data_IF_536923937852
#
_entry.id   IF_536923937852
#
_cell.length_a   1.000
_cell.length_b   1.000
_cell.length_c   1.000
_cell.angle_alpha   90.00
_cell.angle_beta   90.00
_cell.angle_gamma   90.00
#
_symmetry.space_group_name_H-M   'P 1'
#
loop_
_entity.id
_entity.type
_entity.pdbx_description
1 polymer ?
#
# COMPACT_ATOMS: atom_id res chain seq x y z
N UNK A 1 19.17 39.22 17.06
CA UNK A 1 18.17 37.34 17.64
C UNK A 1 17.16 36.76 17.09
N UNK A 2 16.73 37.03 15.60
CA UNK A 2 16.19 36.80 14.88
C UNK A 2 16.21 35.10 14.21
N UNK A 3 17.48 35.15 13.97
CA UNK A 3 18.23 33.61 13.85
C UNK A 3 17.78 32.37 13.71
N UNK A 4 17.37 32.64 15.22
CA UNK A 4 17.55 31.31 16.20
C UNK A 4 15.93 30.89 16.01
N UNK A 5 15.28 31.58 15.70
CA UNK A 5 13.77 30.89 15.78
C UNK A 5 13.26 30.26 14.69
N UNK A 6 13.49 30.25 13.39
CA UNK A 6 13.70 29.97 11.99
C UNK A 6 14.10 28.39 12.15
N UNK A 7 15.35 28.56 12.35
CA UNK A 7 16.36 27.16 12.55
C UNK A 7 15.49 26.36 13.35
N UNK A 8 14.89 26.79 14.51
CA UNK A 8 14.25 25.41 15.37
C UNK A 8 12.70 25.05 14.26
N UNK A 9 12.21 26.31 13.77
CA UNK A 9 10.93 25.83 13.13
C UNK A 9 10.92 24.97 12.04
N UNK A 10 12.33 25.00 11.19
CA UNK A 10 12.83 23.61 10.36
C UNK A 10 13.47 22.74 11.22
N UNK A 11 13.77 22.64 11.69
CA UNK A 11 14.15 21.22 12.65
C UNK A 11 13.05 20.74 13.16
N UNK A 12 12.11 21.13 13.60
CA UNK A 12 10.88 20.69 14.20
C UNK A 12 10.26 20.57 13.54
N UNK A 13 9.77 21.01 12.13
CA UNK A 13 8.78 20.53 10.72
C UNK A 13 9.50 19.10 10.09
N UNK A 14 10.92 19.22 9.99
CA UNK A 14 11.54 18.15 9.79
C UNK A 14 11.50 16.79 10.69
N UNK A 15 11.20 17.04 11.79
CA UNK A 15 10.98 15.68 12.53
C UNK A 15 9.56 15.41 12.50
N UNK A 16 8.69 16.58 12.07
CA UNK A 16 7.29 15.75 12.48
C UNK A 16 6.96 15.08 10.79
N UNK A 17 7.32 15.20 9.79
CA UNK A 17 7.10 14.69 8.62
C UNK A 17 7.93 13.47 8.79
N UNK A 18 9.21 13.21 8.98
CA UNK A 18 10.07 12.09 9.09
C UNK A 18 9.21 11.13 10.31
N UNK A 19 8.96 11.22 11.17
CA UNK A 19 7.57 10.76 12.46
C UNK A 19 6.77 10.20 11.74
N UNK A 20 5.96 11.07 10.70
CA UNK A 20 4.78 10.50 10.02
C UNK A 20 4.99 9.42 8.91
N UNK A 21 6.21 9.67 8.09
CA UNK A 21 6.84 8.57 7.16
C UNK A 21 6.90 7.71 8.06
N UNK A 22 7.84 7.54 9.30
CA UNK A 22 7.92 5.94 9.95
C UNK A 22 7.00 5.51 10.39
N UNK A 23 6.31 6.22 10.23
CA UNK A 23 4.82 5.76 11.24
C UNK A 23 4.18 5.03 10.31
N UNK A 24 4.03 5.20 8.79
CA UNK A 24 3.44 5.31 7.58
C UNK A 24 4.22 3.82 7.73
N UNK A 25 5.46 3.79 7.29
CA UNK A 25 5.68 2.39 7.43
C UNK A 25 5.46 1.26 8.05
N UNK A 26 5.90 1.55 9.47
CA UNK A 26 5.62 0.57 10.22
C UNK A 26 4.07 0.29 10.34
N UNK A 27 2.86 0.63 10.42
CA UNK A 27 1.80 0.35 9.92
C UNK A 27 1.30 -0.18 8.62
N UNK A 28 2.18 0.49 7.66
CA UNK A 28 2.08 -0.61 6.39
C UNK A 28 2.84 -2.08 6.52
N UNK A 29 3.90 -2.42 6.73
CA UNK A 29 3.96 -3.43 7.41
C UNK A 29 3.31 -4.10 8.32
N UNK A 30 2.86 -3.48 9.21
CA UNK A 30 1.53 -4.16 9.80
C UNK A 30 0.19 -4.86 8.99
N UNK A 31 0.12 -4.31 8.42
CA UNK A 31 -1.50 -4.18 7.14
C UNK A 31 -1.01 -5.30 6.81
N UNK A 32 -0.32 -5.57 5.45
CA UNK A 32 0.51 -6.87 4.90
C UNK A 32 0.10 -8.04 6.37
N UNK A 33 0.64 -8.08 7.17
CA UNK A 33 0.55 -9.35 8.12
C UNK A 33 -1.22 -9.26 8.17
N UNK A 34 -1.96 -8.29 8.65
CA UNK A 34 -3.28 -8.52 9.41
C UNK A 34 -4.23 -8.53 7.87
N UNK A 35 -3.64 -8.25 6.44
CA UNK A 35 -4.33 -8.93 5.21
C UNK A 35 -4.08 -10.23 4.83
N UNK A 36 -3.14 -10.73 5.48
CA UNK A 36 -3.36 -11.92 5.48
C UNK A 36 -3.95 -13.09 6.22
N UNK A 37 -3.91 -12.73 7.26
CA UNK A 37 -4.76 -13.33 8.62
C UNK A 37 -6.31 -12.78 7.90
N UNK A 38 -6.63 -11.60 7.68
CA UNK A 38 -8.20 -11.55 7.37
C UNK A 38 -8.57 -12.42 6.03
N UNK A 39 -7.69 -12.74 4.88
CA UNK A 39 -7.93 -13.53 3.97
C UNK A 39 -7.72 -15.02 3.92
N UNK A 40 -7.29 -15.50 5.31
CA UNK A 40 -7.26 -16.73 5.72
C UNK A 40 -8.89 -17.20 6.23
N UNK A 41 -9.83 -16.06 6.46
CA UNK A 41 -11.25 -16.55 7.04
C UNK A 41 -11.89 -16.25 6.18
N UNK A 42 -11.74 -15.00 4.91
CA UNK A 42 -13.08 -14.45 3.95
C UNK A 42 -12.12 -14.53 2.89
N UNK A 43 -13.06 -14.18 1.61
CA UNK A 43 -12.44 -14.34 0.03
C UNK A 43 -12.03 -12.71 0.22
N UNK A 44 -10.62 -12.69 -1.28
CA UNK A 44 -10.15 -11.68 -1.29
C UNK A 44 -11.02 -10.59 -1.36
N UNK A 45 -12.67 -11.12 -2.62
CA UNK A 45 -13.41 -9.41 -2.54
C UNK A 45 -14.23 -9.36 -1.57
N UNK A 46 -14.17 -10.41 -0.42
CA UNK A 46 -15.47 -9.96 0.90
C UNK A 46 -14.32 -8.67 1.99
N UNK A 47 -12.89 -9.26 1.58
CA UNK A 47 -12.01 -8.49 2.59
C UNK A 47 -11.83 -7.02 1.90
N UNK A 48 -11.80 -6.61 0.97
CA UNK A 48 -11.65 -5.64 -0.09
C UNK A 48 -12.85 -4.90 0.20
N UNK A 49 -14.09 -5.76 0.17
CA UNK A 49 -15.53 -4.73 0.09
C UNK A 49 -15.26 -4.16 1.50
N UNK A 50 -15.29 -5.05 2.72
CA UNK A 50 -15.38 -4.41 3.73
C UNK A 50 -14.45 -3.75 4.50
N UNK A 51 -13.56 -3.80 4.42
CA UNK A 51 -11.95 -3.44 4.73
C UNK A 51 -12.02 -1.89 3.55
N UNK A 52 -12.83 -0.94 2.63
CA UNK A 52 -12.47 0.09 1.80
C UNK A 52 -13.93 0.45 2.17
N UNK A 53 -14.98 -0.42 2.75
CA UNK A 53 -16.33 0.46 3.19
C UNK A 53 -15.51 0.96 4.84
N UNK A 54 -15.44 0.21 5.79
CA UNK A 54 -15.03 0.90 7.24
C UNK A 54 -13.89 1.80 7.30
N UNK A 55 -12.97 1.65 6.29
CA UNK A 55 -12.36 2.87 5.94
C UNK A 55 -12.81 4.29 5.84
N UNK A 56 -13.67 3.92 4.68
CA UNK A 56 -14.74 5.45 4.30
C UNK A 56 -15.29 5.78 5.46
N UNK A 57 -16.46 4.61 6.43
CA UNK A 57 -16.63 5.29 7.67
C UNK A 57 -15.98 6.04 8.60
N UNK A 58 -14.58 5.22 8.71
CA UNK A 58 -13.33 6.17 9.83
C UNK A 58 -13.03 7.75 8.70
N UNK A 59 -12.65 7.55 7.90
CA UNK A 59 -12.62 8.55 6.73
C UNK A 59 -13.66 9.60 7.04
N UNK A 60 -15.23 9.66 6.60
CA UNK A 60 -15.69 10.28 7.41
C UNK A 60 -15.78 10.84 8.89
N UNK A 61 -15.83 10.22 9.55
CA UNK A 61 -15.59 10.80 11.17
C UNK A 61 -14.59 11.70 10.92
N UNK A 62 -13.47 11.12 10.32
CA UNK A 62 -12.09 12.18 10.50
C UNK A 62 -12.45 13.38 9.61
N UNK A 63 -12.68 13.38 8.81
CA UNK A 63 -13.44 14.76 7.53
C UNK A 63 -14.40 15.80 8.44
N UNK A 64 -15.34 15.15 9.24
CA UNK A 64 -16.61 15.65 10.36
C UNK A 64 -15.64 16.35 10.97
N UNK A 65 -14.54 15.41 11.61
CA UNK A 65 -13.77 16.79 12.34
C UNK A 65 -13.11 17.67 12.27
N UNK A 66 -12.64 17.31 10.81
CA UNK A 66 -11.89 18.45 10.08
C UNK A 66 -12.49 19.76 9.81
N UNK A 67 -13.98 19.21 9.24
CA UNK A 67 -14.86 20.36 9.24
C UNK A 67 -15.03 21.11 10.70
N UNK A 68 -15.24 20.65 11.55
CA UNK A 68 -15.98 20.98 12.60
C UNK A 68 -15.21 21.84 13.23
N UNK A 69 -13.62 21.60 13.11
CA UNK A 69 -12.62 22.28 13.65
C UNK A 69 -11.77 23.12 13.19
N UNK A 70 -12.10 23.27 11.88
CA UNK A 70 -11.18 23.96 10.60
C UNK A 70 -11.90 25.66 9.88
N UNK A 71 -11.13 26.00 9.39
CA UNK A 71 -11.77 27.38 8.92
C UNK A 71 -12.35 27.08 7.52
N UNK A 72 -12.84 26.01 7.10
CA UNK A 72 -13.23 25.92 5.38
C UNK A 72 -14.61 25.20 5.83
N UNK A 73 -16.05 25.86 5.43
CA UNK A 73 -16.89 25.65 5.42
C UNK A 73 -17.18 23.97 4.84
N UNK A 74 -18.10 23.41 5.38
CA UNK A 74 -18.15 22.15 5.14
C UNK A 74 -18.78 22.18 3.68
N UNK A 75 -19.44 22.46 2.74
CA UNK A 75 -19.89 23.04 1.50
C UNK A 75 -18.78 22.73 0.67
N UNK A 76 -17.66 23.87 0.92
CA UNK A 76 -16.43 23.99 0.45
C UNK A 76 -15.89 23.16 0.57
N UNK A 77 -15.57 22.16 1.44
CA UNK A 77 -14.73 21.01 1.78
C UNK A 77 -15.09 19.87 1.13
N UNK A 78 -16.42 19.49 1.02
CA UNK A 78 -16.85 18.30 0.61
C UNK A 78 -17.18 18.63 -1.08
N UNK A 79 -17.48 19.98 -1.79
CA UNK A 79 -17.69 20.04 -2.84
C UNK A 79 -17.23 21.31 -3.83
N UNK A 80 -16.01 21.81 -2.78
CA UNK A 80 -15.11 23.05 -4.03
C UNK A 80 -14.19 22.73 -4.66
N UNK A 81 -14.10 21.48 -5.06
CA UNK A 81 -13.18 20.49 -6.00
C UNK A 81 -13.40 21.09 -7.33
N UNK A 82 -12.48 21.24 -8.45
CA UNK A 82 -12.97 21.48 -9.67
C UNK A 82 -13.32 20.20 -10.59
N UNK A 83 -14.01 20.12 -11.38
CA UNK A 83 -14.57 18.41 -12.25
C UNK A 83 -13.15 18.14 -12.71
N UNK A 84 -12.05 18.60 -13.00
CA UNK A 84 -10.90 17.66 -13.45
C UNK A 84 -10.45 16.92 -12.34
N UNK A 85 -10.40 18.02 -10.84
CA UNK A 85 -10.01 17.11 -10.38
C UNK A 85 -10.51 16.07 -9.57
N UNK A 86 -12.15 15.76 -9.51
CA UNK A 86 -12.95 14.98 -9.73
C UNK A 86 -12.60 13.66 -10.58
N UNK A 87 -12.67 14.34 -11.46
CA UNK A 87 -11.85 12.91 -12.85
C UNK A 87 -10.67 12.19 -12.48
N UNK A 88 -9.57 12.91 -12.29
CA UNK A 88 -8.57 12.61 -11.82
C UNK A 88 -8.59 11.79 -10.89
N UNK A 89 -9.08 12.12 -9.39
CA UNK A 89 -8.86 11.06 -8.47
C UNK A 89 -10.16 10.14 -8.86
N UNK A 90 -10.79 9.97 -9.12
CA UNK A 90 -11.25 8.88 -9.80
C UNK A 90 -10.75 8.02 -11.02
N UNK A 91 -9.74 8.20 -11.92
CA UNK A 91 -8.77 7.61 -12.86
C UNK A 91 -8.04 7.01 -11.92
N UNK A 92 -7.43 7.56 -10.64
CA UNK A 92 -6.72 7.39 -9.69
C UNK A 92 -7.38 6.15 -8.57
N UNK A 93 -8.84 5.96 -8.31
CA UNK A 93 -9.27 5.22 -7.64
C UNK A 93 -9.63 4.00 -8.40
N UNK A 94 -9.80 4.25 -9.73
CA UNK A 94 -9.62 3.22 -11.00
C UNK A 94 -8.36 2.17 -10.68
N UNK A 95 -7.63 3.19 -10.68
CA UNK A 95 -5.74 2.41 -10.93
C UNK A 95 -5.42 1.40 -9.54
N UNK A 96 -6.27 2.39 -8.05
CA UNK A 96 -5.83 1.61 -7.20
C UNK A 96 -6.84 0.07 -6.88
N UNK A 97 -8.20 0.23 -7.69
CA UNK A 97 -8.78 -0.83 -7.54
C UNK A 97 -8.12 -1.83 -7.79
N UNK A 98 -7.90 -1.68 -9.31
CA UNK A 98 -7.01 -3.43 -9.86
C UNK A 98 -5.75 -3.38 -8.99
N UNK A 99 -4.79 -2.38 -8.77
CA UNK A 99 -3.50 -2.73 -7.90
C UNK A 99 -3.99 -3.91 -6.86
N UNK A 100 -5.15 -3.44 -5.90
CA UNK A 100 -5.65 -4.01 -4.31
C UNK A 100 -6.22 -5.63 -5.11
N UNK A 101 -7.13 -5.72 -6.10
CA UNK A 101 -7.13 -6.95 -6.82
C UNK A 101 -5.62 -7.92 -6.72
N UNK A 102 -5.25 -6.79 -7.82
CA UNK A 102 -3.54 -7.70 -8.33
C UNK A 102 -3.36 -8.25 -6.98
N UNK A 103 -2.75 -7.39 -6.07
CA UNK A 103 -1.89 -7.17 -4.37
C UNK A 103 -2.24 -8.23 -3.66
N UNK A 104 -3.46 -8.46 -3.25
CA UNK A 104 -4.13 -8.96 -2.43
C UNK A 104 -4.43 -10.87 -2.86
N UNK A 105 -4.56 -10.92 -4.24
CA UNK A 105 -4.63 -11.96 -4.66
C UNK A 105 -2.90 -12.88 -4.95
N UNK A 106 -2.29 -11.75 -5.17
CA UNK A 106 -0.88 -12.17 -4.99
C UNK A 106 0.02 -12.78 -3.34
N UNK A 107 -0.46 -12.00 -2.51
CA UNK A 107 -0.20 -11.76 -1.13
C UNK A 107 -1.17 -13.14 -0.51
N UNK A 108 -2.38 -13.65 -0.96
CA UNK A 108 -3.03 -14.64 -0.63
C UNK A 108 -2.23 -15.82 -0.78
N UNK A 109 -1.58 -16.53 -1.83
CA UNK A 109 -0.93 -17.12 -2.35
C UNK A 109 0.90 -17.26 -1.85
N UNK A 110 1.17 -16.24 -1.51
CA UNK A 110 2.67 -15.99 -1.37
C UNK A 110 2.93 -15.68 0.16
N UNK A 111 4.38 -16.14 0.64
CA UNK A 111 4.98 -15.44 1.99
C UNK A 111 4.60 -14.41 2.12
N UNK A 112 4.25 -13.70 3.13
CA UNK A 112 4.21 -12.45 3.42
C UNK A 112 5.53 -11.43 3.69
N UNK A 113 6.97 -12.08 3.78
CA UNK A 113 8.06 -11.36 3.40
C UNK A 113 8.68 -11.33 2.10
N UNK A 114 8.25 -12.55 1.37
CA UNK A 114 8.21 -12.51 -0.30
C UNK A 114 7.32 -11.54 -0.80
N UNK A 115 6.21 -11.33 -0.51
CA UNK A 115 5.12 -9.97 -0.68
C UNK A 115 6.14 -8.71 -0.84
N UNK A 116 6.57 -8.42 0.28
CA UNK A 116 6.92 -7.66 1.52
C UNK A 116 8.50 -6.85 0.51
N UNK A 117 8.94 -8.28 0.29
CA UNK A 117 10.10 -7.70 -0.56
C UNK A 117 9.85 -7.40 -2.20
N UNK A 118 9.27 -7.74 -3.08
CA UNK A 118 8.65 -7.40 -4.12
C UNK A 118 8.06 -5.98 -4.10
N UNK A 119 6.54 -5.87 -2.95
CA UNK A 119 6.62 -4.48 -3.20
C UNK A 119 7.44 -3.86 -3.12
N UNK A 120 9.03 -3.66 -2.55
CA UNK A 120 9.90 -2.81 -3.32
C UNK A 120 10.28 -2.43 -4.71
N UNK A 121 10.01 -2.90 -5.81
CA UNK A 121 9.80 -3.17 -6.63
C UNK A 121 9.43 -1.55 -7.28
N UNK A 122 8.16 -1.14 -6.81
CA UNK A 122 7.58 -0.31 -6.73
C UNK A 122 8.72 1.41 -7.02
N UNK A 123 9.94 1.20 -6.35
CA UNK A 123 10.29 2.11 -6.16
C UNK A 123 11.32 1.96 -7.96
N UNK A 124 11.50 1.10 -7.84
CA UNK A 124 12.03 1.14 -9.38
C UNK A 124 10.86 1.68 -10.84
N UNK A 125 9.62 1.38 -10.57
CA UNK A 125 8.60 1.79 -11.63
C UNK A 125 8.36 3.49 -11.36
N UNK A 126 8.05 3.36 -9.73
CA UNK A 126 8.34 5.26 -9.22
C UNK A 126 9.25 5.90 -10.40
N UNK A 127 11.07 5.47 -10.30
CA UNK A 127 12.12 5.98 -10.67
C UNK A 127 11.45 6.10 -12.21
N UNK A 128 11.12 5.04 -12.93
CA UNK A 128 11.37 4.80 -14.33
C UNK A 128 10.16 5.72 -14.61
N UNK A 129 9.08 6.10 -14.37
CA UNK A 129 7.63 6.94 -14.36
C UNK A 129 8.16 8.53 -14.55
N UNK A 130 9.09 8.55 -13.30
CA UNK A 130 9.43 9.97 -13.38
C UNK A 130 10.52 10.35 -14.63
N UNK A 131 11.38 9.32 -15.09
CA UNK A 131 12.36 9.57 -16.35
C UNK A 131 11.18 9.62 -17.55
N UNK A 132 10.22 8.72 -17.69
CA UNK A 132 9.89 8.51 -18.81
C UNK A 132 8.80 9.64 -19.08
N UNK A 133 7.93 10.56 -17.63
CA UNK A 133 6.85 10.56 -17.79
C UNK A 133 6.68 12.54 -17.21
N UNK A 134 8.30 12.77 -16.72
CA UNK A 134 8.61 13.93 -15.88
C UNK A 134 9.88 14.90 -16.49
N UNK A 135 10.53 13.29 -17.38
CA UNK A 135 11.67 13.90 -18.40
C UNK A 135 12.80 13.60 -17.62
N UNK A 136 12.74 13.14 -16.11
CA UNK A 136 14.19 13.42 -15.62
C UNK A 136 15.43 12.69 -16.38
N UNK A 137 16.53 13.22 -15.71
CA UNK A 137 17.88 12.63 -15.81
C UNK A 137 18.41 11.97 -14.73
N UNK A 138 18.52 10.25 -14.96
CA UNK A 138 18.89 9.87 -13.28
C UNK A 138 20.55 10.42 -13.74
N UNK A 139 20.57 10.30 -12.34
CA UNK A 139 22.42 10.63 -12.44
C UNK A 139 23.32 9.42 -12.15
N UNK A 140 24.14 9.27 -12.41
CA UNK A 140 24.82 7.91 -11.95
C UNK A 140 24.59 7.26 -11.00
N UNK A 141 24.64 7.85 -9.78
CA UNK A 141 24.32 7.20 -8.49
C UNK A 141 22.82 6.63 -8.40
N UNK A 142 22.02 7.09 -9.15
CA UNK A 142 20.35 6.93 -9.09
C UNK A 142 20.33 5.60 -10.32
N UNK A 143 21.50 5.43 -11.47
CA UNK A 143 21.14 4.34 -12.08
C UNK A 143 21.93 3.19 -11.16
N UNK A 144 22.89 3.12 -10.92
CA UNK A 144 23.58 2.12 -10.02
C UNK A 144 22.46 1.73 -8.48
N UNK A 145 21.83 2.25 -7.74
CA UNK A 145 21.20 2.22 -7.10
C UNK A 145 19.75 1.92 -7.59
N UNK A 146 19.44 2.19 -8.88
CA UNK A 146 18.84 1.13 -9.68
C UNK A 146 18.78 -0.38 -9.81
N UNK A 147 20.06 -0.78 -10.15
CA UNK A 147 20.86 -2.10 -10.74
C UNK A 147 20.54 -2.48 -9.19
N UNK A 148 21.04 -1.97 -8.23
CA UNK A 148 21.08 -2.76 -7.02
C UNK A 148 19.75 -3.07 -6.03
N UNK A 149 18.82 -2.61 -6.31
CA UNK A 149 17.50 -2.85 -6.64
C UNK A 149 16.92 -4.03 -7.40
N UNK A 150 17.13 -3.62 -8.75
CA UNK A 150 17.17 -5.11 -9.22
C UNK A 150 18.15 -6.54 -8.91
N UNK A 151 19.43 -6.21 -8.24
CA UNK A 151 19.58 -7.52 -7.84
C UNK A 151 19.11 -8.03 -7.08
N UNK A 152 18.85 -6.76 -5.89
CA UNK A 152 18.40 -7.90 -4.43
C UNK A 152 16.82 -8.40 -4.47
N UNK A 153 16.33 -7.96 -5.66
CA UNK A 153 14.84 -8.38 -6.01
C UNK A 153 15.06 -9.77 -6.83
N UNK A 154 16.09 -10.36 -7.33
CA UNK A 154 16.65 -11.20 -8.29
C UNK A 154 17.48 -12.03 -7.48
N UNK A 155 17.85 -11.79 -6.60
CA UNK A 155 18.84 -12.90 -5.58
C UNK A 155 17.33 -13.65 -5.04
N UNK A 156 16.43 -13.09 -4.43
CA UNK A 156 14.79 -12.97 -4.26
C UNK A 156 14.79 -14.72 -4.39
N UNK A 157 14.55 -14.44 -6.02
CA UNK A 157 14.39 -16.20 -6.85
C UNK A 157 15.09 -17.49 -6.17
N UNK A 158 16.50 -16.61 -5.72
CA UNK A 158 17.30 -18.29 -5.12
C UNK A 158 16.97 -18.52 -3.69
N UNK A 159 16.20 -17.63 -2.92
CA UNK A 159 15.67 -18.14 -1.50
C UNK A 159 14.21 -19.29 -1.99
N UNK A 160 14.73 -20.43 -2.31
CA UNK A 160 13.48 -21.61 -2.41
C UNK A 160 12.91 -21.34 -1.49
N UNK A 161 11.79 -21.25 -0.77
CA UNK A 161 11.25 -21.73 0.06
C UNK A 161 10.75 -23.50 0.09
N UNK A 162 11.16 -24.10 0.91
CA UNK A 162 10.40 -25.34 1.16
C UNK A 162 8.99 -25.16 1.11
N UNK A 163 8.49 -25.80 0.31
CA UNK A 163 6.95 -25.98 0.11
C UNK A 163 6.51 -25.75 2.22
N UNK A 164 5.61 -24.89 2.30
CA UNK A 164 5.12 -24.83 3.43
C UNK A 164 4.54 -26.13 3.38
N UNK A 165 4.98 -26.67 4.86
CA UNK A 165 4.52 -28.57 5.04
C UNK A 165 3.00 -28.50 4.91
N UNK A 166 2.46 -29.37 4.62
CA UNK A 166 0.75 -29.81 4.14
C UNK A 166 0.33 -30.20 6.10
N UNK A 167 1.16 -29.71 6.30
CA UNK A 167 0.79 -29.79 7.96
C UNK A 167 -0.64 -28.60 8.90
N UNK A 168 -0.68 -28.05 8.16
CA UNK A 168 -1.73 -26.60 8.33
C UNK A 168 -2.66 -26.82 7.44
N UNK A 169 -3.34 -27.95 6.85
CA UNK A 169 -4.43 -28.04 5.77
C UNK A 169 -5.34 -29.05 6.88
N UNK A 170 -5.11 -29.27 7.54
CA UNK A 170 -6.33 -30.39 8.63
C UNK A 170 -7.31 -29.94 9.19
N UNK A 171 -7.68 -28.33 9.62
CA UNK A 171 -8.83 -27.93 10.44
C UNK A 171 -9.34 -26.74 9.76
N UNK A 172 -10.00 -26.91 8.41
CA UNK A 172 -11.70 -25.84 8.10
C UNK A 172 -11.84 -26.79 6.55
N UNK A 173 -12.60 -27.92 6.48
CA UNK A 173 -13.10 -28.15 4.86
C UNK A 173 -14.33 -27.82 4.67
N UNK A 174 -14.89 -26.48 5.16
CA UNK A 174 -15.73 -25.83 4.94
C UNK A 174 -16.01 -24.55 4.24
N UNK A 175 -15.05 -23.54 4.21
CA UNK A 175 -14.19 -22.85 3.25
C UNK A 175 -13.69 -22.83 2.35
N UNK A 176 -12.41 -23.64 2.21
CA UNK A 176 -12.02 -24.62 1.11
C UNK A 176 -12.53 -24.95 -0.10
N UNK A 177 -14.02 -25.87 0.32
CA UNK A 177 -14.96 -26.22 -0.63
C UNK A 177 -15.49 -25.41 -1.90
N UNK A 178 -15.96 -23.78 -1.31
CA UNK A 178 -16.81 -23.32 -2.04
C UNK A 178 -15.98 -22.70 -3.02
N UNK A 179 -14.75 -22.47 -2.53
CA UNK A 179 -13.65 -21.49 -3.79
C UNK A 179 -12.70 -22.90 -4.78
N UNK A 180 -12.79 -23.75 -3.80
CA UNK A 180 -12.40 -24.61 -4.87
C UNK A 180 -12.66 -25.66 -5.87
N UNK A 181 -14.03 -25.60 -5.93
CA UNK A 181 -14.96 -25.66 -6.69
C UNK A 181 -15.41 -24.42 -7.80
N UNK A 182 -15.15 -23.55 -7.18
CA UNK A 182 -15.21 -22.37 -8.73
C UNK A 182 -14.07 -21.83 -8.87
N UNK A 183 -12.68 -22.53 -8.77
CA UNK A 183 -11.15 -22.17 -9.06
C UNK A 183 -10.68 -23.51 -9.63
N UNK A 184 -10.70 -24.67 -9.25
CA UNK A 184 -10.28 -26.27 -9.50
C UNK A 184 -10.80 -26.42 -10.74
N UNK A 185 -11.74 -25.62 -11.81
CA UNK A 185 -12.15 -25.70 -12.87
C UNK A 185 -10.61 -24.60 -13.58
N UNK A 186 -9.85 -24.12 -13.27
CA UNK A 186 -9.36 -23.57 -14.24
C UNK A 186 -7.59 -23.05 -13.62
N UNK A 187 -6.72 -23.95 -13.80
CA UNK A 187 -5.23 -23.37 -13.83
C UNK A 187 -4.47 -23.66 -12.61
N UNK A 188 -3.42 -24.47 -12.67
CA UNK A 188 -2.40 -24.67 -11.74
C UNK A 188 -1.92 -23.45 -12.47
N UNK A 189 -1.81 -22.13 -11.94
CA UNK A 189 -1.62 -20.64 -11.68
C UNK A 189 -0.14 -21.23 -11.08
N UNK A 190 0.45 -21.32 -12.26
CA UNK A 190 2.49 -21.05 -11.35
C UNK A 190 2.66 -20.03 -10.71
N UNK A 191 3.96 -20.08 -9.59
CA UNK A 191 4.34 -19.44 -8.72
C UNK A 191 4.44 -17.97 -9.56
N UNK A 192 5.06 -18.23 -10.49
CA UNK A 192 5.15 -16.69 -11.37
C UNK A 192 4.26 -15.68 -11.95
N UNK A 193 3.14 -16.52 -12.24
CA UNK A 193 1.80 -15.75 -12.30
C UNK A 193 1.29 -14.93 -10.63
N UNK A 194 1.63 -15.24 -9.89
CA UNK A 194 1.38 -14.00 -8.43
C UNK A 194 2.45 -13.14 -8.56
N UNK A 195 3.82 -13.88 -8.93
CA UNK A 195 4.99 -13.05 -8.99
C UNK A 195 4.41 -11.64 -9.87
N UNK A 196 3.85 -12.16 -10.89
CA UNK A 196 3.50 -11.20 -12.33
C UNK A 196 2.12 -10.39 -11.88
N UNK A 197 1.49 -10.59 -10.77
CA UNK A 197 0.26 -9.79 -10.17
C UNK A 197 0.69 -9.08 -9.21
N UNK A 198 1.56 -9.44 -8.61
CA UNK A 198 2.46 -8.44 -7.72
C UNK A 198 3.59 -7.43 -7.86
N UNK A 199 3.57 -7.22 -9.07
CA UNK A 199 4.97 -6.58 -10.01
C UNK A 199 3.43 -6.20 -10.65
N UNK A 200 2.89 -6.15 -11.47
CA UNK A 200 1.19 -5.27 -11.82
C UNK A 200 0.62 -4.89 -10.12
N UNK A 201 0.53 -4.94 -9.69
CA UNK A 201 -0.01 -4.15 -8.18
C UNK A 201 1.22 -3.13 -7.81
N UNK A 202 1.96 -3.61 -8.10
CA UNK A 202 3.51 -2.65 -7.85
C UNK A 202 4.13 -1.35 -8.34
N UNK A 203 3.55 -1.39 -10.12
CA UNK A 203 3.48 -0.92 -11.06
C UNK A 203 2.29 0.33 -10.90
N UNK A 204 1.20 -0.52 -10.64
CA UNK A 204 -0.32 0.31 -10.51
C UNK A 204 -0.81 1.27 -9.04
N UNK A 205 0.52 0.90 -8.16
CA UNK A 205 0.46 1.44 -6.89
C UNK A 205 1.92 3.02 -6.77
N UNK A 206 2.49 2.40 -8.06
CA UNK A 206 3.54 3.59 -8.20
C UNK A 206 2.75 4.69 -9.21
N UNK A 207 2.35 4.34 -10.21
CA UNK A 207 1.31 5.08 -11.16
C UNK A 207 0.34 6.29 -10.11
N UNK A 208 -0.25 5.74 -9.36
CA UNK A 208 -1.10 6.15 -8.14
C UNK A 208 -0.21 7.10 -7.13
N UNK A 209 0.61 6.67 -6.71
CA UNK A 209 1.54 7.61 -5.92
C UNK A 209 2.05 8.63 -6.58
N UNK A 210 2.43 9.01 -7.88
CA UNK A 210 2.55 9.73 -8.42
C UNK A 210 1.52 10.85 -8.79
N UNK A 211 0.06 10.16 -9.05
CA UNK A 211 -0.75 10.72 -8.99
C UNK A 211 -1.22 11.78 -7.82
N UNK A 212 -0.92 10.91 -6.74
CA UNK A 212 -0.80 12.22 -5.30
C UNK A 212 -0.25 13.55 -5.35
N UNK A 213 1.39 12.96 -5.87
CA UNK A 213 1.69 14.27 -5.81
C UNK A 213 1.63 15.26 -6.68
N UNK A 214 0.96 14.97 -7.81
CA UNK A 214 0.30 16.00 -8.63
C UNK A 214 -0.52 16.81 -8.60
N UNK A 215 -1.63 15.56 -7.64
CA UNK A 215 -3.04 16.41 -6.92
C UNK A 215 -2.90 17.28 -5.84
N UNK A 216 -1.81 16.77 -4.74
CA UNK A 216 -1.67 17.76 -3.65
C UNK A 216 -0.92 18.64 -4.43
N UNK A 217 0.21 18.98 -5.00
CA UNK A 217 0.99 20.16 -5.62
C UNK A 217 0.85 20.79 -6.42
N UNK A 218 -0.28 20.60 -7.30
CA UNK A 218 -0.19 21.09 -8.54
C UNK A 218 -2.05 21.76 -8.47
N UNK A 219 -2.58 20.81 -7.50
CA UNK A 219 -3.80 20.85 -7.44
C UNK A 219 -4.75 21.81 -6.39
N UNK A 220 -3.65 22.01 -5.18
CA UNK A 220 -4.09 22.66 -3.82
C UNK A 220 -5.10 21.85 -3.62
N UNK A 221 -4.99 20.32 -3.56
CA UNK A 221 -6.17 19.31 -2.45
C UNK A 221 -5.85 19.07 -1.20
N UNK A 222 -6.21 19.86 -0.16
CA UNK A 222 -5.98 19.01 1.22
C UNK A 222 -5.62 17.73 1.45
N UNK A 223 -5.04 17.06 2.21
CA UNK A 223 -4.41 15.68 2.42
C UNK A 223 -5.84 15.00 2.69
N UNK A 224 -7.52 15.96 3.66
CA UNK A 224 -8.55 15.04 3.89
C UNK A 224 -9.75 15.34 2.71
N UNK A 225 -9.52 15.95 1.64
CA UNK A 225 -10.23 15.70 0.41
C UNK A 225 -9.88 15.06 -0.41
N UNK A 226 -8.37 14.83 -0.68
CA UNK A 226 -7.86 13.52 -1.23
C UNK A 226 -8.38 12.16 -1.05
N UNK A 227 -8.43 11.86 0.53
CA UNK A 227 -8.46 10.64 0.99
C UNK A 227 -9.84 10.51 1.00
N UNK A 228 -10.90 11.51 1.57
CA UNK A 228 -12.11 10.93 1.50
C UNK A 228 -12.95 10.71 -0.14
N UNK A 229 -12.55 11.53 -0.96
CA UNK A 229 -12.77 11.48 -2.39
C UNK A 229 -12.33 10.12 -3.15
N UNK A 230 -11.23 9.88 -2.73
CA UNK A 230 -10.56 8.76 -3.00
C UNK A 230 -11.37 7.50 -2.87
N UNK A 231 -11.11 7.48 -1.09
CA UNK A 231 -11.99 6.19 -0.87
C UNK A 231 -13.60 6.43 -1.15
N UNK A 232 -14.37 7.58 -1.45
CA UNK A 232 -16.11 7.16 -2.18
C UNK A 232 -15.82 6.80 -3.38
N UNK A 233 -14.93 7.08 -3.98
CA UNK A 233 -15.04 6.35 -5.54
C UNK A 233 -14.05 4.73 -5.60
N UNK A 234 -13.67 4.68 -4.70
CA UNK A 234 -13.35 3.49 -4.57
C UNK A 234 -13.98 1.95 -4.10
N UNK A 235 -15.06 2.61 -3.15
CA UNK A 235 -15.72 1.84 -2.41
C UNK A 235 -17.19 1.78 -3.53
N UNK A 236 -17.61 3.02 -4.45
CA UNK A 236 -18.35 2.75 -5.46
C UNK A 236 -18.04 1.52 -6.72
N UNK A 237 -16.46 1.55 -7.12
CA UNK A 237 -15.65 0.45 -7.97
C UNK A 237 -15.83 -1.07 -7.30
N UNK A 238 -15.79 -0.77 -5.89
CA UNK A 238 -15.81 -2.46 -5.58
C UNK A 238 -17.61 -2.37 -5.55
N UNK A 239 -18.04 -2.30 -5.15
CA UNK A 239 -19.74 -2.26 -4.76
C UNK A 239 -20.60 -2.43 -6.48
N UNK A 240 -19.73 -1.75 -7.67
CA UNK A 240 -20.03 -2.13 -9.06
C UNK A 240 -19.71 -3.55 -9.35
N UNK A 241 -18.19 -3.61 -8.98
CA UNK A 241 -17.56 -5.30 -9.20
C UNK A 241 -18.40 -6.31 -8.40
N UNK A 242 -19.08 -5.99 -7.40
CA UNK A 242 -19.70 -7.19 -6.90
C UNK A 242 -20.99 -6.90 -7.32
N UNK A 243 -21.67 -6.28 -7.78
CA UNK A 243 -22.95 -5.96 -8.20
C UNK A 243 -23.10 -6.93 -9.65
N UNK A 244 -21.85 -6.19 -10.78
CA UNK A 244 -21.42 -6.77 -12.22
C UNK A 244 -21.42 -8.09 -12.33
N UNK A 245 -20.65 -8.73 -11.23
CA UNK A 245 -20.36 -9.89 -11.20
C UNK A 245 -21.08 -10.84 -10.19
N UNK A 246 -21.75 -10.20 -9.80
CA UNK A 246 -22.89 -11.26 -8.84
C UNK A 246 -22.85 -12.02 -7.78
N UNK A 247 -21.58 -11.28 -7.14
CA UNK A 247 -20.79 -12.42 -6.30
C UNK A 247 -21.51 -12.31 -4.40
N UNK A 248 -22.04 -13.11 -4.16
CA UNK A 248 -22.46 -13.06 -2.65
C UNK A 248 -21.77 -12.89 -1.77
N UNK A 249 -21.48 -11.99 -1.00
CA UNK A 249 -21.08 -11.58 0.02
C UNK A 249 -21.61 -12.16 1.63
N UNK A 250 -20.79 -13.20 2.29
CA UNK A 250 -21.06 -13.52 3.28
C UNK A 250 -20.73 -12.29 4.40
N UNK A 251 -21.41 -11.28 4.33
CA UNK A 251 -21.84 -10.11 5.56
C UNK A 251 -21.43 -10.55 6.46
N UNK A 252 -22.18 -11.56 7.33
CA UNK A 252 -22.22 -12.14 8.37
C UNK A 252 -20.62 -12.43 9.05
N UNK A 253 -20.25 -13.33 8.38
CA UNK A 253 -18.56 -13.88 8.25
C UNK A 253 -17.32 -12.62 8.15
N UNK A 254 -17.84 -11.69 7.66
CA UNK A 254 -16.78 -10.64 6.95
C UNK A 254 -16.85 -9.50 8.50
N UNK A 255 -18.11 -9.34 9.34
CA UNK A 255 -17.97 -8.80 10.52
C UNK A 255 -17.66 -9.43 11.44
N UNK A 256 -17.63 -10.37 11.60
CA UNK A 256 -17.22 -11.25 12.47
C UNK A 256 -15.45 -11.41 12.42
N UNK A 257 -15.25 -10.85 11.65
CA UNK A 257 -13.19 -11.21 11.14
C UNK A 257 -12.48 -10.18 11.81
N UNK A 258 -12.17 -9.96 13.00
CA UNK A 258 -11.98 -9.14 13.46
C UNK A 258 -10.40 -8.37 12.79
N UNK A 259 -10.01 -9.30 11.88
CA UNK A 259 -8.52 -8.66 11.35
C UNK A 259 -8.64 -7.60 10.13
N UNK A 260 -10.12 -7.89 9.59
CA UNK A 260 -10.69 -6.43 8.44
C UNK A 260 -10.90 -5.07 9.12
N UNK A 261 -11.42 -5.32 10.34
CA UNK A 261 -11.43 -3.66 11.55
C UNK A 261 -10.06 -3.41 11.79
N UNK A 262 -8.90 -4.16 12.28
CA UNK A 262 -7.80 -3.65 12.37
C UNK A 262 -6.95 -3.23 11.08
N UNK A 263 -7.41 -3.85 9.84
CA UNK A 263 -6.41 -3.10 8.60
C UNK A 263 -7.10 -2.19 8.13
N UNK A 264 -8.27 -2.02 8.54
CA UNK A 264 -8.83 -0.84 8.36
C UNK A 264 -8.51 0.40 8.94
N UNK A 265 -8.00 0.35 10.29
CA UNK A 265 -7.58 1.66 11.03
C UNK A 265 -6.14 1.78 10.72
N UNK A 266 -5.77 1.17 10.95
CA UNK A 266 -4.25 1.23 10.39
C UNK A 266 -4.49 1.57 9.42
N UNK A 267 -4.90 0.95 7.89
CA UNK A 267 -4.94 2.02 6.76
C UNK A 267 -5.00 3.40 6.69
N UNK A 268 -6.26 3.74 7.38
CA UNK A 268 -6.92 5.09 7.68
C UNK A 268 -5.57 5.74 8.36
N UNK A 269 -5.15 5.69 9.58
CA UNK A 269 -4.17 6.34 10.26
C UNK A 269 -2.71 6.22 9.46
N UNK A 270 -2.24 4.90 8.82
CA UNK A 270 -0.84 5.57 7.72
C UNK A 270 -0.92 6.22 6.67
N UNK A 271 -2.27 6.13 5.96
CA UNK A 271 -2.49 6.76 4.67
C UNK A 271 -2.23 8.50 5.16
N UNK A 272 -3.05 8.61 6.38
CA UNK A 272 -3.13 10.26 6.88
C UNK A 272 -1.85 10.18 7.25
N UNK A 273 -1.18 9.90 8.12
CA UNK A 273 0.33 10.36 8.54
C UNK A 273 1.03 10.65 7.24
N UNK A 274 1.06 9.87 5.44
CA UNK A 274 1.63 9.75 4.99
C UNK A 274 0.99 10.96 4.12
N UNK A 275 -0.33 11.47 4.10
CA UNK A 275 -0.75 12.37 2.96
C UNK A 275 -0.50 14.07 3.97
N UNK A 276 -0.16 13.83 5.51
CA UNK A 276 0.43 14.73 6.20
C UNK A 276 1.89 15.36 5.84
N UNK A 277 2.81 14.29 5.95
CA UNK A 277 4.18 14.43 5.25
C UNK A 277 4.22 14.73 3.94
N UNK A 278 3.71 14.46 2.73
CA UNK A 278 3.61 14.73 1.87
C UNK A 278 2.93 16.32 1.44
N UNK A 279 2.22 16.90 2.85
CA UNK A 279 1.81 18.48 2.51
C UNK A 279 3.12 19.31 3.09
N UNK A 280 4.05 18.95 3.61
CA UNK A 280 5.25 19.46 4.10
C UNK A 280 6.20 19.93 2.66
N UNK A 281 6.28 21.24 2.83
CA UNK A 281 7.34 21.75 1.50
C UNK A 281 8.69 21.26 1.16
N UNK A 282 9.53 21.23 2.48
CA UNK A 282 10.52 20.49 2.93
C UNK A 282 10.55 18.92 2.99
N UNK A 283 9.86 18.29 2.85
CA UNK A 283 9.58 17.03 2.59
C UNK A 283 10.17 16.08 1.26
N UNK A 284 11.92 15.65 1.19
CA UNK A 284 12.48 15.36 0.76
C UNK A 284 11.44 13.61 0.02
N UNK A 285 11.34 13.83 -1.15
CA UNK A 285 10.60 12.72 -1.86
C UNK A 285 11.42 11.22 -1.52
N UNK A 286 12.68 11.80 -1.55
CA UNK A 286 13.81 10.77 -1.79
C UNK A 286 13.66 10.28 -0.28
N UNK A 287 14.52 10.27 0.69
CA UNK A 287 14.08 10.64 1.87
C UNK A 287 12.95 9.79 2.61
N UNK A 288 11.91 10.42 1.67
CA UNK A 288 10.44 9.46 2.14
C UNK A 288 10.37 7.87 1.74
N UNK A 289 10.93 7.85 0.67
CA UNK A 289 10.89 6.89 -0.18
C UNK A 289 11.63 5.64 0.68
N UNK A 290 12.62 6.33 0.87
CA UNK A 290 13.67 5.01 1.92
C UNK A 290 12.74 4.71 2.93
N UNK A 291 12.20 6.02 3.74
CA UNK A 291 11.81 5.37 5.54
C UNK A 291 10.61 4.77 5.02
N UNK A 292 9.93 4.62 3.99
CA UNK A 292 8.79 3.85 3.33
C UNK A 292 9.37 2.74 3.55
N UNK A 293 10.45 1.79 3.36
CA UNK A 293 10.36 1.23 3.27
C UNK A 293 11.35 0.14 4.32
N UNK A 294 10.89 0.73 5.62
CA UNK A 294 10.95 0.25 6.90
C UNK A 294 9.60 -0.86 6.71
N UNK A 295 8.88 -0.64 5.85
CA UNK A 295 7.35 -1.77 5.93
C UNK A 295 7.69 -2.79 5.60
N UNK A 296 8.83 -3.22 4.93
CA UNK A 296 9.65 -4.38 4.36
C UNK A 296 10.07 -5.31 5.39
N UNK A 297 11.01 -4.15 6.74
CA UNK A 297 11.15 -5.15 7.58
C UNK A 297 10.14 -5.71 8.55
N UNK A 298 9.17 -5.03 8.96
CA UNK A 298 7.98 -5.32 9.74
C UNK A 298 7.12 -6.50 9.07
N UNK A 299 7.64 -6.80 7.57
CA UNK A 299 6.59 -7.38 6.97
C UNK A 299 7.31 -8.89 7.09
N UNK A 300 8.87 -9.04 6.95
CA UNK A 300 9.48 -9.89 6.83
C UNK A 300 9.82 -10.51 8.42
N UNK A 301 9.78 -9.42 9.42
CA UNK A 301 9.77 -10.01 10.91
C UNK A 301 8.47 -10.76 10.99
N UNK A 302 6.97 -9.91 10.74
CA UNK A 302 5.98 -10.62 10.86
C UNK A 302 5.45 -11.75 10.04
N UNK A 303 6.33 -12.05 9.19
CA UNK A 303 6.23 -13.44 8.39
C UNK A 303 6.69 -14.29 9.45
N UNK A 304 7.72 -14.36 9.82
CA UNK A 304 8.69 -15.12 10.73
C UNK A 304 8.08 -15.47 12.06
N UNK A 305 7.84 -13.67 12.89
CA UNK A 305 6.46 -14.41 14.55
C UNK A 305 5.35 -14.77 13.72
N UNK A 306 4.59 -14.61 13.10
CA UNK A 306 3.39 -14.73 13.18
C UNK A 306 2.59 -15.86 12.21
N UNK A 307 3.81 -16.00 11.05
CA UNK A 307 3.49 -17.29 10.13
C UNK A 307 4.47 -18.14 10.35
N UNK A 308 5.77 -17.94 11.18
CA UNK A 308 6.49 -18.99 10.86
C UNK A 308 7.64 -19.34 9.96
N UNK A 309 7.74 -17.90 9.21
CA UNK A 309 8.01 -18.52 8.18
C UNK A 309 9.62 -18.60 8.20
N UNK A 310 9.86 -18.94 6.87
CA UNK A 310 11.73 -20.13 7.20
C UNK A 310 12.38 -19.10 6.07
N UNK A 311 13.64 -19.72 6.45
CA UNK A 311 14.94 -18.81 5.82
C UNK A 311 14.80 -17.40 5.49
N UNK A 312 14.66 -16.76 6.98
CA UNK A 312 14.85 -15.19 7.38
C UNK A 312 16.23 -14.30 7.18
N UNK A 313 16.71 -15.13 7.05
CA UNK A 313 18.24 -14.38 7.37
C UNK A 313 18.14 -14.15 5.54
N UNK A 314 17.83 -15.05 4.83
CA UNK A 314 17.98 -14.69 3.12
C UNK A 314 17.34 -13.85 3.02
N UNK A 315 15.85 -13.70 3.22
CA UNK A 315 15.01 -12.58 3.17
C UNK A 315 15.53 -11.07 3.62
N UNK A 316 16.31 -10.93 4.87
CA UNK A 316 16.87 -10.35 5.33
C UNK A 316 17.52 -9.14 4.93
N UNK A 317 18.70 -10.17 4.14
CA UNK A 317 19.57 -9.99 3.66
C UNK A 317 19.13 -9.32 2.27
N UNK A 318 18.40 -10.05 0.91
CA UNK A 318 17.64 -9.85 -0.40
C UNK A 318 17.15 -7.82 0.26
N UNK A 319 16.55 -8.13 1.02
CA UNK A 319 15.80 -6.40 1.76
C UNK A 319 16.78 -5.63 2.05
N UNK A 320 17.84 -6.04 2.69
CA UNK A 320 19.22 -5.51 3.11
C UNK A 320 19.74 -4.53 1.52
N UNK A 321 20.24 -5.35 1.01
CA UNK A 321 20.81 -5.12 -0.77
C UNK A 321 19.87 -4.18 -1.18
N UNK A 322 18.38 -4.40 -1.47
CA UNK A 322 17.32 -3.49 -2.01
C UNK A 322 17.28 -2.25 -1.25
N UNK A 323 17.49 -2.56 0.20
CA UNK A 323 17.36 -1.11 0.88
C UNK A 323 18.40 -0.07 0.64
N UNK A 324 19.30 -0.48 0.14
CA UNK A 324 20.89 -0.09 -0.14
C UNK A 324 20.74 0.39 -1.63
N UNK A 325 20.49 0.09 -2.30
CA UNK A 325 20.22 0.28 -3.72
C UNK A 325 19.07 1.58 -3.60
N UNK A 326 18.20 1.55 -2.81
CA UNK A 326 17.52 2.58 -2.61
C UNK A 326 17.99 3.70 -1.94
N UNK A 327 19.06 3.90 -0.91
CA UNK A 327 19.71 4.68 -0.36
C UNK A 327 20.79 5.46 -1.46
N UNK A 328 21.51 4.30 -2.02
CA UNK A 328 22.33 4.59 -3.38
C UNK A 328 21.77 5.65 -4.26
N UNK A 329 20.25 5.37 -5.22
CA UNK A 329 19.35 5.78 -5.56
C UNK A 329 19.01 7.71 -5.59
N UNK A 330 19.48 7.87 -4.23
CA UNK A 330 19.11 9.01 -3.11
C UNK A 330 19.82 9.95 -3.43
N UNK A 331 21.57 9.67 -3.28
CA UNK A 331 22.59 10.33 -2.93
C UNK A 331 22.95 10.94 -4.51
#
# INVERSE_FOLDING_TARGET
>A
MASNGGSRKLVKDSMVWISCVLLYGVLKGAREIFKKKAMAKSTVIEVLVLYTVLSLVCVMATTAGEIAFGDMGAREYLFGLRPGQYAAIAVKSFVIFVAWICGFRALRRMPVSVYGILDMARVVFSAMLGILVLGERPSLWQGAGIVLVCLGLFLLRFVKEDAASDDEKKNDPAAEIAEEQAETRSEKHSTGFYVFLAMVSCFLNAVSGNMDKVLMRDGDLSSGQLQLWYMVFLVAFYVLYVAVRRIHLNVRAMLENPWIWGLSILFVIADRALFIANGYPESSVIVMTVLKQACSIVTILGGWLVFREKKIGQKLLCAAVVIAGIVLSVL
#
